data_IF_251176070142
#
_entry.id   IF_251176070142
#
_cell.length_a   1.000
_cell.length_b   1.000
_cell.length_c   1.000
_cell.angle_alpha   90.00
_cell.angle_beta   90.00
_cell.angle_gamma   90.00
#
_symmetry.space_group_name_H-M   'P 1'
#
loop_
_entity.id
_entity.type
_entity.pdbx_description
1 polymer ?
#
# COMPACT_ATOMS: atom_id res chain seq x y z
N UNK A 1 25.98 -4.56 -28.47
CA UNK A 1 24.30 -5.10 -28.50
C UNK A 1 23.35 -3.84 -28.29
N UNK A 2 22.21 -3.69 -29.13
CA UNK A 2 20.92 -2.37 -29.60
C UNK A 2 21.09 -1.97 -27.87
N UNK A 3 21.24 -0.73 -27.69
CA UNK A 3 20.19 -0.17 -26.51
C UNK A 3 18.89 0.00 -26.25
N UNK A 4 18.31 -0.59 -27.35
CA UNK A 4 17.10 0.04 -27.13
C UNK A 4 15.78 -1.20 -26.90
N UNK A 5 16.82 -2.58 -26.75
CA UNK A 5 15.61 -3.51 -26.37
C UNK A 5 15.81 -3.50 -24.47
N UNK A 6 17.23 -3.17 -23.95
CA UNK A 6 17.35 -3.15 -22.70
C UNK A 6 16.63 -2.76 -22.31
N UNK A 7 16.85 -0.86 -22.43
CA UNK A 7 15.65 0.23 -21.64
C UNK A 7 14.28 -0.18 -21.78
N UNK A 8 13.77 -0.50 -22.98
CA UNK A 8 12.02 -1.20 -22.94
C UNK A 8 11.48 -2.12 -21.84
N UNK A 9 12.45 -3.32 -22.01
CA UNK A 9 12.59 -4.38 -20.76
C UNK A 9 12.54 -4.02 -19.53
N UNK A 10 13.65 -2.86 -19.44
CA UNK A 10 14.01 -2.53 -18.17
C UNK A 10 12.85 -1.74 -17.27
N UNK A 11 11.78 -0.67 -17.95
CA UNK A 11 10.80 0.11 -17.82
C UNK A 11 9.49 -0.88 -17.61
N UNK A 12 9.23 -1.76 -18.29
CA UNK A 12 8.45 -2.72 -18.54
C UNK A 12 8.38 -3.23 -16.76
N UNK A 13 9.53 -3.30 -16.63
CA UNK A 13 10.06 -4.59 -14.87
C UNK A 13 9.72 -3.02 -13.55
N UNK A 14 10.30 -1.86 -14.42
CA UNK A 14 9.67 -1.09 -12.91
C UNK A 14 8.25 -0.89 -12.40
N UNK A 15 7.56 -0.81 -14.18
CA UNK A 15 6.09 -0.71 -13.85
C UNK A 15 5.88 -1.62 -13.20
N UNK A 16 5.98 -2.94 -13.19
CA UNK A 16 5.46 -4.69 -13.35
C UNK A 16 5.90 -4.41 -11.15
N UNK A 17 6.70 -4.00 -11.15
CA UNK A 17 7.71 -4.01 -9.76
C UNK A 17 6.68 -3.04 -8.82
N UNK A 18 6.33 -2.02 -9.22
CA UNK A 18 5.30 -0.80 -8.65
C UNK A 18 4.50 -1.59 -7.63
N UNK A 19 3.45 -2.56 -9.33
CA UNK A 19 2.38 -3.01 -8.82
C UNK A 19 2.01 -4.34 -7.59
N UNK A 20 3.61 -4.72 -7.36
CA UNK A 20 3.85 -5.97 -6.55
C UNK A 20 4.19 -5.45 -5.50
N UNK A 21 4.62 -4.10 -5.13
CA UNK A 21 5.09 -4.16 -4.41
C UNK A 21 3.82 -3.20 -3.09
N UNK A 22 2.68 -3.54 -3.52
CA UNK A 22 1.44 -3.22 -2.40
C UNK A 22 0.72 -4.23 -2.42
N UNK A 23 1.06 -5.86 -2.82
CA UNK A 23 0.21 -7.11 -2.59
C UNK A 23 1.38 -7.19 -1.63
N UNK A 24 0.71 -7.64 -0.49
CA UNK A 24 1.35 -8.14 0.99
C UNK A 24 1.21 -9.73 0.73
N UNK A 25 1.44 -10.43 1.65
CA UNK A 25 1.62 -11.57 1.87
C UNK A 25 0.30 -12.23 2.44
N UNK A 26 0.27 -13.47 2.52
CA UNK A 26 -0.93 -14.71 3.49
C UNK A 26 -1.14 -13.55 4.89
N UNK A 27 -2.12 -14.22 5.35
CA UNK A 27 -3.27 -13.63 6.34
C UNK A 27 -2.52 -13.37 7.88
N UNK A 28 -1.52 -14.86 7.81
CA UNK A 28 -0.58 -15.08 8.99
C UNK A 28 0.76 -14.85 8.69
N UNK A 29 1.01 -13.87 8.01
CA UNK A 29 2.48 -13.53 7.34
C UNK A 29 2.75 -12.13 8.43
N UNK A 30 4.18 -12.06 8.20
CA UNK A 30 4.59 -10.86 8.67
C UNK A 30 4.92 -9.89 7.87
N UNK A 31 4.50 -10.01 6.93
CA UNK A 31 4.67 -9.22 6.05
C UNK A 31 4.02 -8.14 5.89
N UNK A 32 4.59 -7.20 5.41
CA UNK A 32 3.67 -5.29 5.15
C UNK A 32 3.60 -5.55 4.12
N UNK A 33 2.60 -4.29 3.54
CA UNK A 33 1.88 -4.10 2.63
C UNK A 33 -0.01 -4.53 2.49
N UNK A 34 -0.80 -4.91 1.64
CA UNK A 34 -2.25 -4.83 1.75
C UNK A 34 -2.10 -6.51 1.65
N UNK A 35 -2.63 -7.43 2.90
CA UNK A 35 -2.42 -8.63 2.85
C UNK A 35 -3.66 -9.32 1.57
N UNK A 36 -2.65 -10.42 0.73
CA UNK A 36 -4.02 -10.65 -0.42
C UNK A 36 -5.14 -11.25 0.19
N UNK A 37 -5.65 -11.72 2.01
CA UNK A 37 -7.25 -12.03 1.92
C UNK A 37 -8.24 -10.19 1.64
N UNK A 38 -6.99 -9.80 2.13
CA UNK A 38 -8.44 -8.08 1.91
C UNK A 38 -8.46 -7.55 0.43
N UNK A 39 -7.77 -8.21 -0.47
CA UNK A 39 -8.14 -8.29 -1.99
C UNK A 39 -8.87 -8.76 -2.42
N UNK A 40 -9.36 -9.97 -1.73
CA UNK A 40 -10.14 -10.96 -1.99
C UNK A 40 -11.71 -10.75 -1.82
N UNK A 41 -11.79 -10.15 -0.36
CA UNK A 41 -12.50 -9.87 0.49
C UNK A 41 -13.47 -8.39 -0.29
N UNK A 42 -13.04 -7.58 -0.41
CA UNK A 42 -12.90 -6.45 -1.18
C UNK A 42 -13.13 -6.71 -2.66
N UNK A 43 -12.41 -7.62 -3.37
CA UNK A 43 -13.47 -8.05 -4.41
C UNK A 43 -14.37 -8.99 -4.55
N UNK A 44 -14.72 -9.40 -3.99
CA UNK A 44 -16.46 -10.06 -3.20
C UNK A 44 -16.94 -9.19 -2.96
N UNK A 45 -16.79 -8.38 -2.17
CA UNK A 45 -17.69 -7.09 -1.93
C UNK A 45 -18.66 -6.56 -2.95
N UNK A 46 -17.24 -6.02 -4.12
CA UNK A 46 -17.59 -5.32 -4.92
C UNK A 46 -18.61 -6.41 -5.94
N UNK A 47 -18.17 -6.99 -6.24
CA UNK A 47 -19.21 -7.84 -6.90
C UNK A 47 -20.13 -8.45 -6.42
N UNK A 48 -20.63 -8.36 -4.98
CA UNK A 48 -22.06 -8.41 -4.28
C UNK A 48 -22.66 -6.85 -4.59
N UNK A 49 -21.79 -5.89 -4.16
CA UNK A 49 -22.61 -4.34 -4.50
C UNK A 49 -23.58 -4.35 -6.60
N UNK A 50 -22.42 -4.95 -7.39
CA UNK A 50 -23.22 -5.03 -8.70
C UNK A 50 -24.16 -5.89 -8.78
N UNK A 51 -23.96 -6.59 -7.78
CA UNK A 51 -25.13 -7.93 -7.90
C UNK A 51 -26.60 -7.30 -7.37
N UNK A 52 -26.33 -6.55 -6.43
CA UNK A 52 -27.32 -5.58 -5.96
C UNK A 52 -27.99 -5.13 -6.82
N UNK A 53 -27.39 -4.00 -7.64
CA UNK A 53 -27.51 -3.10 -8.31
C UNK A 53 -28.91 -3.82 -9.77
N UNK A 54 -28.40 -4.87 -10.19
CA UNK A 54 -29.06 -5.84 -11.10
C UNK A 54 -30.23 -6.04 -10.60
N UNK A 55 -29.57 -6.86 -9.54
CA UNK A 55 -31.41 -7.46 -8.34
C UNK A 55 -31.67 -6.59 -7.12
N UNK A 56 -32.25 -6.03 -7.21
CA UNK A 56 -32.37 -4.74 -6.00
C UNK A 56 -33.05 -5.81 -4.70
N UNK A 57 -34.21 -6.79 -5.32
CA UNK A 57 -34.54 -7.65 -4.12
C UNK A 57 -34.21 -9.08 -3.68
N UNK A 58 -32.83 -9.07 -3.85
CA UNK A 58 -32.12 -10.02 -4.05
C UNK A 58 -30.62 -10.13 -2.57
N UNK A 59 -31.00 -11.30 -2.01
CA UNK A 59 -30.35 -11.51 -0.44
C UNK A 59 -29.13 -12.25 -1.00
N UNK A 60 -27.89 -11.03 -0.88
CA UNK A 60 -26.78 -11.60 -1.03
C UNK A 60 -25.45 -11.42 -0.07
N UNK A 61 -25.24 -12.80 0.49
CA UNK A 61 -24.06 -12.89 1.40
C UNK A 61 -22.72 -13.10 1.00
N UNK A 62 -22.10 -11.96 1.70
CA UNK A 62 -20.95 -12.19 1.42
C UNK A 62 -20.32 -13.64 1.98
N UNK A 63 -19.45 -13.99 1.52
CA UNK A 63 -18.68 -14.99 1.93
C UNK A 63 -17.16 -15.33 1.56
N UNK A 64 -16.34 -15.23 2.62
CA UNK A 64 -14.92 -16.01 2.10
C UNK A 64 -14.97 -17.43 3.14
N UNK A 65 -13.95 -18.29 2.34
CA UNK A 65 -13.72 -19.53 2.82
C UNK A 65 -14.46 -19.93 3.31
N UNK A 66 -15.97 -20.15 2.43
CA UNK A 66 -17.43 -21.10 2.55
C UNK A 66 -17.97 -20.57 3.87
N UNK A 67 -17.39 -19.39 4.63
CA UNK A 67 -18.25 -18.79 5.88
C UNK A 67 -18.72 -17.07 5.24
N UNK A 68 -19.80 -17.00 6.29
CA UNK A 68 -20.74 -15.44 6.02
C UNK A 68 -19.37 -14.44 7.20
N UNK A 69 -19.11 -13.15 5.99
CA UNK A 69 -18.52 -12.14 6.49
C UNK A 69 -19.34 -11.38 7.01
N UNK A 70 -18.93 -11.26 8.17
CA UNK A 70 -19.71 -9.79 8.92
C UNK A 70 -19.61 -8.41 8.16
N UNK A 71 -20.30 -7.34 8.27
CA UNK A 71 -20.20 -5.98 7.53
C UNK A 71 -19.58 -4.98 8.02
N UNK A 72 -19.14 -5.03 9.50
CA UNK A 72 -18.19 -4.81 10.36
C UNK A 72 -17.00 -5.14 9.95
N UNK A 73 -16.74 -6.31 9.78
CA UNK A 73 -15.38 -6.83 8.90
C UNK A 73 -15.08 -6.46 7.59
N UNK A 74 -15.72 -6.47 6.92
CA UNK A 74 -15.95 -6.04 5.53
C UNK A 74 -15.49 -4.26 5.50
N UNK A 75 -15.89 -3.73 6.30
CA UNK A 75 -16.33 -2.25 6.09
C UNK A 75 -14.53 -2.05 7.12
N UNK A 76 -14.51 -2.39 7.86
CA UNK A 76 -12.58 -2.68 8.57
C UNK A 76 -11.50 -2.52 6.95
N UNK A 77 -11.87 -3.53 6.29
CA UNK A 77 -10.92 -3.72 5.20
C UNK A 77 -10.99 -2.44 4.24
N UNK A 78 -11.93 -2.05 4.20
CA UNK A 78 -12.40 -0.87 2.96
C UNK A 78 -11.64 0.43 3.79
N UNK A 79 -12.09 0.50 5.18
CA UNK A 79 -11.62 1.58 5.96
C UNK A 79 -9.72 1.54 5.91
N UNK A 80 -9.11 0.19 6.23
CA UNK A 80 -7.67 -0.30 5.80
C UNK A 80 -7.29 0.48 4.46
N UNK A 81 -7.85 0.02 3.51
CA UNK A 81 -7.17 0.10 2.25
C UNK A 81 -7.37 1.81 2.18
N UNK A 82 -8.54 2.06 2.18
CA UNK A 82 -8.59 4.26 2.52
C UNK A 82 -7.27 4.32 2.97
N UNK A 83 -7.20 4.30 4.06
CA UNK A 83 -6.02 4.77 5.00
C UNK A 83 -4.84 4.51 4.66
N UNK A 84 -4.58 3.41 3.88
CA UNK A 84 -3.61 2.73 3.50
C UNK A 84 -2.98 4.01 2.30
N UNK A 85 -3.97 4.34 1.27
CA UNK A 85 -4.00 4.87 0.24
C UNK A 85 -3.39 6.84 0.12
N UNK A 86 -4.60 7.02 1.41
CA UNK A 86 -4.06 8.45 1.91
C UNK A 86 -2.73 8.50 2.36
N UNK A 87 -2.09 7.72 3.24
CA UNK A 87 -0.96 7.71 3.82
C UNK A 87 0.36 7.66 2.74
N UNK A 88 0.20 6.91 1.70
CA UNK A 88 0.86 6.76 0.43
C UNK A 88 1.04 7.44 -0.28
N UNK A 89 -0.27 8.64 -0.53
CA UNK A 89 -0.25 9.88 -1.39
C UNK A 89 0.30 11.01 -0.15
N UNK A 90 -0.17 10.89 0.75
CA UNK A 90 0.72 11.71 1.80
C UNK A 90 2.33 12.19 1.91
N UNK A 91 2.76 10.94 1.84
CA UNK A 91 4.29 10.12 2.13
C UNK A 91 4.67 10.56 0.85
N UNK A 92 3.96 10.51 -0.48
CA UNK A 92 4.34 10.98 -2.08
C UNK A 92 4.38 12.35 -2.43
N UNK A 93 3.59 13.05 -1.50
CA UNK A 93 3.44 14.56 -1.70
C UNK A 93 4.50 15.34 -0.48
N UNK A 94 4.96 14.78 0.25
CA UNK A 94 5.83 14.92 1.33
C UNK A 94 7.08 14.38 0.46
N UNK A 95 7.84 13.71 0.48
CA UNK A 95 8.90 13.21 -0.72
C UNK A 95 9.10 14.27 -1.90
N UNK A 96 7.86 14.31 -2.64
CA UNK A 96 8.22 15.25 -3.87
C UNK A 96 8.58 16.51 -3.42
N UNK A 97 8.26 17.44 -2.19
CA UNK A 97 8.34 18.68 -2.02
C UNK A 97 9.77 18.71 -0.87
N UNK A 98 10.20 17.57 -0.97
CA UNK A 98 11.78 17.34 -1.01
C UNK A 98 12.95 17.60 -2.41
N UNK A 99 11.90 17.75 -3.25
CA UNK A 99 12.77 17.90 -4.50
C UNK A 99 13.19 16.51 -5.29
N UNK A 100 13.03 15.81 -4.50
CA UNK A 100 13.11 14.28 -4.96
C UNK A 100 12.04 14.34 -6.65
N UNK A 101 12.53 13.23 -7.90
CA UNK A 101 11.94 12.47 -8.82
C UNK A 101 10.81 12.26 -8.70
N UNK A 102 9.63 12.28 -9.48
CA UNK A 102 8.14 11.72 -9.19
C UNK A 102 8.57 10.23 -9.15
N UNK A 103 9.26 9.46 -10.14
CA UNK A 103 9.68 8.06 -10.06
C UNK A 103 9.96 8.05 -8.39
N UNK A 104 11.11 8.19 -8.36
CA UNK A 104 12.10 8.12 -6.35
C UNK A 104 10.89 8.43 -5.88
N UNK A 105 9.83 9.53 -5.51
CA UNK A 105 8.49 9.70 -4.72
C UNK A 105 7.94 8.99 -4.61
N UNK A 106 7.42 8.21 -5.48
CA UNK A 106 6.05 7.04 -5.68
C UNK A 106 6.82 5.99 -5.22
N UNK A 107 7.81 5.42 -6.06
CA UNK A 107 8.32 4.29 -5.29
C UNK A 107 8.79 4.15 -3.95
N UNK A 108 9.47 5.17 -3.45
CA UNK A 108 10.02 5.76 -2.07
C UNK A 108 8.93 5.32 -1.33
N UNK A 109 8.00 5.77 -1.44
CA UNK A 109 6.49 5.74 -0.55
C UNK A 109 5.89 4.56 -0.21
N UNK A 110 5.80 4.15 -1.94
CA UNK A 110 5.66 2.58 -1.95
C UNK A 110 6.62 1.62 -1.16
N UNK A 111 7.58 1.85 -1.22
CA UNK A 111 8.65 0.57 -0.78
C UNK A 111 8.60 0.77 0.70
N UNK A 112 8.61 1.90 1.31
CA UNK A 112 8.30 2.51 2.83
C UNK A 112 7.33 2.09 3.60
N UNK A 113 6.31 2.00 3.05
CA UNK A 113 4.95 1.64 3.33
C UNK A 113 4.91 0.02 3.67
N UNK A 114 5.51 -0.58 2.38
CA UNK A 114 5.34 -1.93 2.07
C UNK A 114 6.45 -2.73 3.01
N UNK A 115 7.90 -1.52 3.21
CA UNK A 115 8.65 -2.15 3.91
C UNK A 115 9.40 -3.27 2.87
N UNK A 116 9.60 -2.77 1.51
CA UNK A 116 9.80 -4.02 0.44
C UNK A 116 11.80 -3.62 0.34
N UNK A 117 12.28 -2.40 0.60
CA UNK A 117 13.05 -2.08 0.90
C UNK A 117 14.34 -1.15 -0.57
N UNK A 118 14.26 -2.12 -1.46
CA UNK A 118 14.65 -0.95 -3.09
C UNK A 118 13.39 -0.32 -3.05
N UNK A 119 13.62 1.13 -3.59
CA UNK A 119 13.21 1.48 -4.69
C UNK A 119 13.15 1.08 -6.40
N UNK A 120 12.79 2.64 -7.01
CA UNK A 120 13.26 2.71 -8.22
C UNK A 120 13.79 4.26 -8.59
N UNK A 121 14.17 4.16 -9.49
CA UNK A 121 14.75 5.35 -10.48
C UNK A 121 16.16 4.76 -10.20
N UNK A 122 17.16 6.37 -10.31
CA UNK A 122 18.59 6.12 -10.15
C UNK A 122 19.23 6.29 -8.62
N UNK A 123 18.20 6.64 -8.04
CA UNK A 123 18.90 6.88 -6.45
C UNK A 123 18.69 6.06 -5.83
N UNK A 124 17.42 5.51 -5.75
CA UNK A 124 16.97 4.44 -4.48
C UNK A 124 16.71 2.98 -4.76
N UNK A 125 17.13 3.35 -6.29
CA UNK A 125 16.96 1.68 -7.70
C UNK A 125 17.84 0.85 -6.76
N UNK A 126 17.64 -0.67 -7.13
CA UNK A 126 18.70 -2.07 -6.82
C UNK A 126 20.30 -1.91 -6.62
N UNK A 127 20.29 -0.68 -7.50
CA UNK A 127 21.80 -0.49 -7.51
C UNK A 127 22.39 0.99 -6.54
N UNK A 128 21.42 1.46 -6.38
CA UNK A 128 21.13 3.07 -5.56
C UNK A 128 21.17 2.42 -4.10
N UNK A 129 21.12 3.82 -3.34
CA UNK A 129 21.46 3.99 -2.03
C UNK A 129 20.58 4.76 -1.10
N UNK A 130 20.00 4.66 -0.20
CA UNK A 130 18.84 5.88 0.57
C UNK A 130 19.52 7.12 1.05
N UNK A 131 21.63 7.19 0.94
CA UNK A 131 22.68 7.97 1.42
C UNK A 131 22.24 8.92 1.25
N UNK A 132 22.18 9.49 -0.32
CA UNK A 132 22.51 10.63 -1.23
C UNK A 132 21.05 11.15 -0.86
N UNK A 133 19.75 10.64 -0.25
CA UNK A 133 18.78 11.23 -0.24
C UNK A 133 18.98 12.35 0.89
N UNK A 134 18.24 13.87 0.83
CA UNK A 134 17.81 14.84 1.78
C UNK A 134 17.80 14.09 2.85
N UNK A 135 17.81 14.38 4.09
CA UNK A 135 17.89 14.05 5.86
C UNK A 135 15.78 14.11 6.21
N UNK A 136 15.64 14.73 5.66
CA UNK A 136 14.56 15.28 5.64
C UNK A 136 13.61 14.06 5.28
N UNK A 137 13.71 13.83 3.84
CA UNK A 137 12.98 12.36 2.89
C UNK A 137 13.57 11.34 4.22
N UNK A 138 14.63 11.14 4.41
CA UNK A 138 14.82 9.82 5.22
C UNK A 138 13.99 9.68 6.69
N UNK A 139 13.49 10.50 7.00
CA UNK A 139 12.83 10.68 8.38
C UNK A 139 11.69 10.63 8.10
N UNK A 140 10.76 11.56 6.85
CA UNK A 140 9.57 10.59 5.97
C UNK A 140 9.44 9.41 5.70
N UNK A 141 10.56 8.85 5.00
CA UNK A 141 10.71 6.98 4.56
C UNK A 141 10.73 6.30 6.30
N UNK A 142 11.46 6.72 6.90
CA UNK A 142 11.88 6.07 7.82
C UNK A 142 10.38 5.91 9.32
N UNK A 143 9.30 7.30 8.77
CA UNK A 143 8.35 7.16 9.72
C UNK A 143 7.02 6.31 8.79
N UNK A 144 7.51 6.23 7.71
CA UNK A 144 6.53 5.54 6.15
C UNK A 144 6.56 4.15 6.71
N UNK A 145 8.31 3.43 6.74
CA UNK A 145 8.25 2.01 7.63
C UNK A 145 7.60 1.89 8.95
N UNK A 146 7.82 2.37 9.77
CA UNK A 146 7.47 2.07 11.00
C UNK A 146 5.44 2.39 10.84
N UNK A 147 4.97 2.99 10.30
CA UNK A 147 3.53 2.94 9.95
C UNK A 147 2.99 1.13 9.28
N UNK A 148 3.85 1.19 7.81
CA UNK A 148 3.69 0.01 7.36
C UNK A 148 3.74 -1.44 8.23
N UNK A 149 4.77 -1.59 8.83
CA UNK A 149 5.13 -2.32 10.06
C UNK A 149 4.09 -2.78 11.18
N UNK A 150 3.61 -1.85 11.45
CA UNK A 150 3.23 -2.34 12.88
C UNK A 150 1.93 -1.68 12.78
N UNK A 151 0.99 -2.26 11.53
CA UNK A 151 -0.53 -2.47 11.22
C UNK A 151 -1.29 -0.19 11.35
N UNK A 152 -0.94 0.18 10.33
CA UNK A 152 -1.43 1.29 10.40
C UNK A 152 -2.26 1.96 11.41
N UNK A 153 -3.48 1.23 12.06
CA UNK A 153 -4.56 1.35 12.71
C UNK A 153 -4.08 1.32 14.05
N UNK A 154 -3.00 0.60 14.71
CA UNK A 154 -2.70 0.55 15.97
C UNK A 154 -1.64 1.84 16.16
N UNK A 155 -1.17 2.65 14.85
CA UNK A 155 -0.59 3.43 15.39
C UNK A 155 -1.56 4.90 15.30
N UNK A 156 -2.27 4.96 14.18
CA UNK A 156 -3.24 6.31 14.41
C UNK A 156 -3.72 6.19 15.55
N UNK A 157 -4.10 5.19 16.28
CA UNK A 157 -5.10 5.28 17.35
C UNK A 157 -4.27 5.98 18.47
N UNK A 158 -2.90 5.54 18.62
CA UNK A 158 -2.06 6.61 19.34
C UNK A 158 -1.98 7.97 19.25
N UNK A 159 -2.49 8.48 17.66
CA UNK A 159 -2.37 9.73 17.78
C UNK A 159 -3.67 10.59 17.78
N UNK A 160 -5.31 9.56 18.65
CA UNK A 160 -6.17 9.96 18.67
C UNK A 160 -5.85 10.75 20.08
N UNK A 161 -6.65 12.04 20.79
CA UNK A 161 -6.11 12.53 21.77
C UNK A 161 -7.45 11.56 22.74
N UNK A 162 -8.79 11.12 22.47
CA UNK A 162 -9.65 10.59 23.08
C UNK A 162 -8.85 9.16 23.33
N UNK A 163 -7.97 8.12 23.25
CA UNK A 163 -6.95 7.57 23.19
C UNK A 163 -6.58 8.01 25.01
N UNK A 164 -5.86 8.43 25.01
CA UNK A 164 -5.05 8.92 26.23
C UNK A 164 -6.41 9.75 27.37
N UNK A 165 -7.49 10.00 27.18
CA UNK A 165 -8.92 10.85 27.79
C UNK A 165 -9.58 9.68 28.60
N UNK A 166 -9.41 8.34 28.19
CA UNK A 166 -10.03 7.18 29.35
C UNK A 166 -8.82 6.52 30.41
#
# INVERSE_FOLDING_TARGET
PPPSISSAASDVYKRQFIGLMFIGGCAGSTTCGIKIFRFQILYSFVLNQLKKIIYPKGIFVLKYNQSPVDDKFTASIISFIYMYLVIFFTITVLLSLTGLDIITSISGAATSISNVGPGLGSTIGPNGNFSSLPDISKWILSFGMILGRLELFAILVLFLPSFWRN
#
